data_IF_001121492623
#
_entry.id   IF_001121492623
#
_cell.length_a   1.000
_cell.length_b   1.000
_cell.length_c   1.000
_cell.angle_alpha   90.00
_cell.angle_beta   90.00
_cell.angle_gamma   90.00
#
_symmetry.space_group_name_H-M   'P 1'
#
loop_
_entity.id
_entity.type
_entity.pdbx_description
1 polymer ?
#
# COMPACT_ATOMS: atom_id res chain seq x y z
N UNK A 1 8.34 -74.67 -43.50
CA UNK A 1 7.08 -74.88 -43.84
C UNK A 1 7.07 -73.22 -44.51
N UNK A 2 6.89 -73.42 -45.88
CA UNK A 2 5.44 -72.99 -46.55
C UNK A 2 5.23 -71.74 -46.52
N UNK A 3 5.41 -71.01 -47.09
CA UNK A 3 4.12 -70.24 -48.57
C UNK A 3 3.22 -68.75 -47.87
N UNK A 4 2.56 -68.10 -48.70
CA UNK A 4 3.41 -67.45 -50.11
C UNK A 4 3.32 -65.78 -49.73
N UNK A 5 3.06 -65.05 -50.95
CA UNK A 5 3.28 -64.43 -50.93
C UNK A 5 3.12 -62.66 -51.42
N UNK A 6 3.56 -61.74 -52.32
CA UNK A 6 2.84 -60.84 -53.42
C UNK A 6 2.47 -59.74 -53.07
N UNK A 7 2.93 -58.27 -53.25
CA UNK A 7 1.97 -57.60 -54.64
C UNK A 7 1.38 -56.12 -54.09
N UNK A 8 1.85 -55.82 -54.57
CA UNK A 8 1.08 -54.27 -54.93
C UNK A 8 0.35 -53.38 -54.13
N UNK A 9 0.69 -51.46 -54.39
CA UNK A 9 0.14 -50.31 -54.24
C UNK A 9 -1.34 -50.62 -54.88
N UNK A 10 -1.82 -49.28 -54.66
CA UNK A 10 -2.09 -48.15 -54.30
C UNK A 10 -3.36 -47.86 -53.41
N UNK A 11 -3.40 -45.93 -52.88
CA UNK A 11 -4.13 -45.24 -53.01
C UNK A 11 -5.88 -45.49 -52.55
N UNK A 12 -6.25 -43.76 -51.67
CA UNK A 12 -7.31 -43.71 -51.58
C UNK A 12 -8.36 -43.29 -50.40
N UNK A 13 -8.12 -42.37 -49.65
CA UNK A 13 -9.23 -41.86 -48.67
C UNK A 13 -8.87 -40.22 -48.28
N UNK A 14 -8.99 -39.25 -48.69
CA UNK A 14 -8.80 -38.26 -48.34
C UNK A 14 -10.51 -38.50 -47.00
N UNK A 15 -10.73 -37.42 -46.29
CA UNK A 15 -10.28 -35.87 -46.13
C UNK A 15 -10.38 -35.61 -44.64
N UNK A 16 -9.56 -34.33 -44.56
CA UNK A 16 -10.03 -32.96 -43.59
C UNK A 16 -9.36 -33.05 -42.25
N UNK A 17 -8.66 -32.82 -41.63
CA UNK A 17 -8.57 -32.13 -40.24
C UNK A 17 -7.54 -31.44 -39.80
N UNK A 18 -7.80 -29.77 -39.70
CA UNK A 18 -6.59 -29.11 -39.63
C UNK A 18 -6.82 -28.66 -37.65
N UNK A 19 -5.53 -28.99 -37.49
CA UNK A 19 -5.22 -28.10 -36.18
C UNK A 19 -3.95 -28.22 -36.01
N UNK A 20 -2.70 -27.19 -36.35
CA UNK A 20 -2.43 -25.94 -35.74
C UNK A 20 -1.14 -26.63 -34.42
N UNK A 21 -0.06 -26.10 -34.94
CA UNK A 21 0.83 -25.62 -34.72
C UNK A 21 0.95 -25.15 -32.62
N UNK A 22 1.16 -25.82 -32.05
CA UNK A 22 1.54 -25.96 -30.36
C UNK A 22 2.90 -25.46 -30.57
N UNK A 23 2.98 -24.06 -30.75
CA UNK A 23 4.59 -23.34 -30.92
C UNK A 23 4.57 -23.56 -29.13
N UNK A 24 5.39 -24.44 -29.03
CA UNK A 24 5.90 -23.83 -27.17
C UNK A 24 5.87 -22.30 -27.16
N UNK A 25 5.59 -21.98 -26.34
CA UNK A 25 5.62 -20.12 -25.85
C UNK A 25 7.08 -20.92 -24.76
N UNK A 26 8.05 -21.04 -24.27
CA UNK A 26 8.85 -20.87 -23.23
C UNK A 26 8.94 -18.97 -23.16
N UNK A 27 7.60 -18.83 -22.22
CA UNK A 27 7.65 -17.33 -21.95
C UNK A 27 8.84 -17.08 -20.77
N UNK A 28 9.85 -16.41 -21.35
CA UNK A 28 10.69 -15.81 -20.39
C UNK A 28 9.86 -14.71 -20.08
N UNK A 29 9.84 -14.96 -18.98
CA UNK A 29 9.30 -13.49 -18.17
C UNK A 29 10.14 -12.32 -17.74
N UNK A 30 9.98 -11.62 -18.86
CA UNK A 30 10.57 -10.48 -19.53
C UNK A 30 11.42 -9.66 -17.98
N UNK A 31 12.66 -9.53 -18.11
CA UNK A 31 12.49 -8.86 -16.49
C UNK A 31 12.53 -7.54 -16.69
N UNK A 32 11.36 -6.78 -16.04
CA UNK A 32 10.88 -5.69 -15.51
C UNK A 32 11.61 -4.59 -15.26
N UNK A 33 11.33 -3.82 -16.11
CA UNK A 33 12.60 -2.41 -16.16
C UNK A 33 12.77 -2.01 -15.12
N UNK A 34 13.75 -2.36 -14.32
CA UNK A 34 14.49 -1.96 -12.75
C UNK A 34 15.13 -0.57 -13.01
N UNK A 35 13.98 0.61 -13.52
CA UNK A 35 14.82 2.05 -13.10
C UNK A 35 13.29 2.19 -11.92
N UNK A 36 12.89 1.65 -11.52
CA UNK A 36 11.85 1.94 -10.43
C UNK A 36 12.88 2.49 -8.99
N UNK A 37 12.24 2.53 -7.53
CA UNK A 37 12.74 2.94 -6.76
C UNK A 37 12.87 1.60 -5.68
N UNK A 38 13.83 1.48 -4.83
CA UNK A 38 14.17 0.50 -3.74
C UNK A 38 13.52 1.52 -2.74
N UNK A 39 13.33 0.68 -1.58
CA UNK A 39 12.96 0.83 -0.19
C UNK A 39 13.00 -0.01 0.92
N UNK A 40 13.39 0.13 1.82
CA UNK A 40 13.17 -0.94 2.98
C UNK A 40 12.20 -0.61 3.68
N UNK A 41 12.70 -2.26 5.05
CA UNK A 41 11.34 -1.79 6.17
C UNK A 41 10.91 -2.47 7.00
N UNK A 42 10.24 -3.22 7.75
CA UNK A 42 9.93 -3.83 8.22
C UNK A 42 8.66 -3.75 8.86
N UNK A 43 8.14 -5.59 8.52
CA UNK A 43 7.25 -5.83 9.19
C UNK A 43 6.81 -6.35 10.43
N UNK A 44 6.05 -5.11 11.14
CA UNK A 44 6.06 -5.73 12.80
C UNK A 44 4.86 -6.68 12.89
N UNK A 45 5.85 -7.76 13.83
CA UNK A 45 5.03 -8.70 15.09
C UNK A 45 3.66 -9.53 14.04
N UNK A 46 4.11 -10.69 13.53
CA UNK A 46 4.81 -11.69 13.76
C UNK A 46 5.82 -11.79 12.97
N UNK A 47 7.28 -11.61 13.29
CA UNK A 47 7.64 -11.53 11.83
C UNK A 47 8.02 -12.94 11.54
N UNK A 48 7.62 -13.03 10.49
CA UNK A 48 7.64 -14.46 9.43
C UNK A 48 7.92 -13.90 8.33
N UNK A 49 9.27 -15.30 7.43
CA UNK A 49 9.30 -15.29 6.18
C UNK A 49 8.46 -15.60 5.71
N UNK A 50 8.25 -15.04 4.36
CA UNK A 50 6.29 -14.90 3.72
C UNK A 50 6.80 -13.97 2.30
N UNK A 51 5.85 -13.14 1.51
CA UNK A 51 4.96 -12.76 0.92
C UNK A 51 4.93 -11.40 1.22
N UNK A 52 4.78 -10.16 1.04
CA UNK A 52 4.27 -9.03 1.17
C UNK A 52 3.45 -8.59 -0.24
N UNK A 53 2.53 -8.44 -0.43
CA UNK A 53 1.43 -7.47 -1.31
C UNK A 53 0.86 -6.13 -0.86
N UNK A 54 1.99 -5.03 -1.35
CA UNK A 54 1.55 -4.09 -0.82
C UNK A 54 0.30 -3.76 -1.96
N UNK A 55 -0.83 -2.75 -1.77
CA UNK A 55 -2.20 -2.67 -2.70
C UNK A 55 -2.46 -0.72 -2.33
N UNK A 56 -3.15 -0.55 -3.49
CA UNK A 56 -3.61 1.15 -3.54
C UNK A 56 -4.96 0.92 -3.89
N UNK A 57 -5.50 1.60 -3.53
CA UNK A 57 -6.81 1.80 -3.79
C UNK A 57 -7.01 2.34 -5.37
N UNK A 58 -8.29 1.52 -6.37
CA UNK A 58 -8.67 2.66 -7.70
C UNK A 58 -10.12 2.27 -7.34
N UNK A 59 -10.77 3.51 -7.61
CA UNK A 59 -12.21 3.78 -7.87
C UNK A 59 -13.17 2.43 -6.54
N UNK A 60 -12.62 2.61 -5.67
CA UNK A 60 -13.24 1.84 -4.47
C UNK A 60 -12.09 0.12 -4.45
N UNK A 61 -11.84 0.04 -5.21
CA UNK A 61 -11.31 -1.33 -5.05
C UNK A 61 -9.50 -1.56 -5.11
N UNK A 62 -9.18 -2.65 -4.00
CA UNK A 62 -7.88 -2.48 -3.98
C UNK A 62 -6.84 -3.42 -5.14
N UNK A 63 -5.62 -2.94 -5.82
CA UNK A 63 -4.90 -3.03 -6.19
C UNK A 63 -3.97 -3.58 -6.01
N UNK A 64 -3.07 -4.62 -6.37
CA UNK A 64 -1.44 -5.20 -5.60
C UNK A 64 -1.03 -4.10 -6.99
N UNK A 65 -0.22 -3.27 -6.10
CA UNK A 65 1.05 -2.20 -6.63
C UNK A 65 2.21 -2.52 -6.68
N UNK A 66 3.04 -3.63 -5.86
CA UNK A 66 4.10 -4.13 -5.77
C UNK A 66 4.34 -5.22 -4.23
N UNK A 67 5.39 -5.85 -4.65
CA UNK A 67 5.23 -7.33 -3.69
C UNK A 67 6.90 -6.76 -3.64
N UNK A 68 7.19 -8.05 -2.02
CA UNK A 68 8.37 -7.96 -1.49
C UNK A 68 8.60 -9.42 -0.49
N UNK A 69 9.89 -9.67 -1.07
CA UNK A 69 10.07 -11.19 -0.02
C UNK A 69 10.40 -10.58 1.54
N UNK A 70 9.92 -11.27 2.09
CA UNK A 70 9.91 -10.70 3.97
C UNK A 70 10.40 -11.89 4.37
N UNK A 71 11.54 -11.56 5.09
CA UNK A 71 12.75 -12.50 5.65
C UNK A 71 12.22 -12.68 7.06
N UNK A 72 12.50 -14.07 7.43
CA UNK A 72 12.49 -14.25 8.93
C UNK A 72 11.94 -13.39 9.95
N UNK A 73 13.07 -11.99 9.92
CA UNK A 73 12.89 -11.35 10.80
C UNK A 73 11.91 -10.04 10.58
N UNK A 74 11.01 -10.27 9.63
CA UNK A 74 10.61 -9.31 9.04
C UNK A 74 10.79 -8.45 8.22
N UNK A 75 12.35 -7.96 7.98
CA UNK A 75 13.05 -7.48 7.06
C UNK A 75 12.48 -7.34 5.64
N UNK A 76 12.25 -6.37 4.76
CA UNK A 76 11.86 -6.37 3.62
C UNK A 76 12.64 -5.59 2.69
N UNK A 77 12.73 -5.51 1.53
CA UNK A 77 13.36 -4.90 0.59
C UNK A 77 11.94 -4.72 -0.67
N UNK A 78 11.11 -3.26 -1.02
CA UNK A 78 10.22 -3.29 -1.86
C UNK A 78 11.34 -2.48 -2.97
N UNK A 79 10.87 -3.08 -4.35
CA UNK A 79 11.31 -2.50 -5.15
C UNK A 79 9.69 -2.00 -5.93
N UNK A 80 9.28 -0.56 -5.87
CA UNK A 80 8.67 0.57 -6.21
C UNK A 80 8.17 0.70 -8.10
N UNK A 81 7.39 0.37 -8.64
CA UNK A 81 7.62 0.56 -10.57
C UNK A 81 7.97 1.66 -10.33
N UNK A 82 8.33 2.52 -11.57
CA UNK A 82 9.34 3.76 -11.82
C UNK A 82 8.01 4.58 -12.64
N UNK A 83 6.79 3.85 -12.98
CA UNK A 83 5.71 5.08 -13.15
C UNK A 83 4.06 3.88 -12.97
N UNK A 84 3.82 3.53 -11.91
CA UNK A 84 2.52 2.53 -10.97
C UNK A 84 0.99 3.23 -12.54
N UNK A 85 0.34 1.81 -12.50
CA UNK A 85 -1.19 2.96 -12.93
C UNK A 85 -1.45 3.70 -11.86
N UNK A 86 -2.12 4.77 -12.95
CA UNK A 86 -2.71 5.66 -11.91
C UNK A 86 -4.48 5.47 -11.88
N UNK A 87 -5.31 6.48 -11.30
CA UNK A 87 -6.52 6.47 -11.91
C UNK A 87 -6.64 7.41 -12.96
N UNK A 88 -7.70 7.65 -13.68
CA UNK A 88 -8.16 8.22 -14.60
C UNK A 88 -7.98 9.78 -14.96
N UNK A 89 -8.34 9.90 -13.10
CA UNK A 89 -8.90 11.55 -12.73
C UNK A 89 -8.02 11.88 -11.79
N UNK A 90 -8.23 13.10 -11.40
CA UNK A 90 -7.48 14.18 -10.04
C UNK A 90 -8.12 13.35 -9.30
N UNK A 91 -7.12 13.00 -8.14
CA UNK A 91 -7.64 12.01 -6.57
C UNK A 91 -6.94 12.26 -5.63
N UNK A 92 -6.90 13.56 -5.36
CA UNK A 92 -5.91 14.05 -4.38
C UNK A 92 -6.48 14.38 -2.96
N UNK A 93 -7.72 13.29 -2.89
CA UNK A 93 -8.65 13.27 -2.11
C UNK A 93 -8.39 11.70 -1.45
N UNK A 94 -7.70 11.11 -2.14
CA UNK A 94 -7.01 9.91 -1.98
C UNK A 94 -5.57 10.37 -0.63
N UNK A 95 -5.60 11.19 -0.65
CA UNK A 95 -4.14 11.64 0.13
C UNK A 95 -5.09 11.69 1.99
N UNK A 96 -4.40 10.54 2.41
CA UNK A 96 -4.45 10.68 3.98
C UNK A 96 -4.87 12.10 4.42
N UNK A 97 -5.76 12.83 4.86
CA UNK A 97 -5.29 13.82 5.64
C UNK A 97 -6.20 13.91 7.10
N UNK A 98 -6.93 12.91 7.39
CA UNK A 98 -7.35 12.31 8.84
C UNK A 98 -6.64 10.97 9.35
N UNK A 99 -6.20 10.94 10.73
CA UNK A 99 -5.22 10.17 11.16
C UNK A 99 -6.21 9.21 11.10
N UNK A 100 -5.66 7.86 10.56
CA UNK A 100 -5.94 6.23 10.76
C UNK A 100 -5.80 5.78 11.78
N UNK A 101 -4.82 6.19 12.59
CA UNK A 101 -4.35 5.56 14.34
C UNK A 101 -4.40 6.30 15.36
N UNK A 102 -4.95 6.42 16.54
CA UNK A 102 -5.44 7.47 17.29
C UNK A 102 -4.95 7.00 18.50
N UNK A 103 -4.64 7.78 19.40
CA UNK A 103 -4.18 7.38 21.17
C UNK A 103 -5.61 6.70 21.41
N UNK A 104 -5.43 5.71 22.18
CA UNK A 104 -6.20 4.39 22.94
C UNK A 104 -7.51 5.31 23.66
N UNK A 105 -7.63 6.52 24.11
CA UNK A 105 -8.39 7.19 24.87
C UNK A 105 -9.34 7.76 23.84
N UNK A 106 -9.15 7.57 22.71
CA UNK A 106 -9.90 8.07 21.39
C UNK A 106 -10.51 7.22 20.47
N UNK A 107 -11.79 7.22 20.57
CA UNK A 107 -12.35 6.03 19.61
C UNK A 107 -12.72 6.34 17.85
N UNK A 108 -12.51 7.86 18.09
CA UNK A 108 -13.16 8.61 16.31
C UNK A 108 -12.83 9.90 16.28
N UNK A 109 -12.80 10.30 15.41
CA UNK A 109 -12.11 11.58 14.72
C UNK A 109 -13.50 11.99 13.89
N UNK A 110 -13.91 13.33 13.96
CA UNK A 110 -14.98 14.12 12.80
C UNK A 110 -13.96 15.02 12.15
N UNK A 111 -13.53 15.82 11.09
CA UNK A 111 -13.10 16.83 10.00
C UNK A 111 -14.08 17.43 9.82
N UNK A 112 -13.77 18.71 9.45
CA UNK A 112 -14.52 19.88 8.75
C UNK A 112 -13.50 20.91 7.92
N UNK A 113 -14.27 21.08 6.88
CA UNK A 113 -13.01 21.54 5.78
C UNK A 113 -12.43 21.08 4.85
N UNK A 114 -11.74 21.49 3.85
CA UNK A 114 -11.58 21.21 2.44
C UNK A 114 -9.73 21.79 2.26
N UNK A 115 -9.05 20.82 2.12
CA UNK A 115 -7.56 21.86 2.07
C UNK A 115 -7.56 22.16 0.62
N UNK A 116 -6.84 22.96 -0.51
CA UNK A 116 -6.39 23.62 -1.45
C UNK A 116 -5.07 23.07 -1.68
N UNK A 117 -5.62 22.98 -3.14
CA UNK A 117 -4.46 21.81 -4.07
C UNK A 117 -4.45 23.58 -4.95
N UNK A 118 -2.53 23.49 -5.21
CA UNK A 118 -2.46 24.76 -5.75
C UNK A 118 -1.95 24.01 -6.81
N UNK A 119 -2.49 22.53 -7.62
CA UNK A 119 -1.65 21.65 -8.36
C UNK A 119 -3.53 20.66 -8.88
N UNK A 120 -4.18 21.33 -9.60
CA UNK A 120 -5.39 20.91 -10.21
C UNK A 120 -4.84 20.16 -10.77
N UNK A 121 -5.93 18.83 -10.89
CA UNK A 121 -5.90 18.07 -12.11
C UNK A 121 -4.43 16.64 -11.81
N UNK A 122 -3.51 16.98 -10.45
CA UNK A 122 -2.74 16.00 -9.61
C UNK A 122 -3.20 14.94 -9.80
N UNK A 123 -2.57 13.78 -10.28
CA UNK A 123 -3.31 12.13 -9.79
C UNK A 123 -2.19 11.61 -9.06
N UNK A 124 -3.00 11.14 -7.63
CA UNK A 124 -1.72 10.41 -6.58
C UNK A 124 -2.08 8.61 -6.38
N UNK A 125 -0.99 8.32 -6.32
CA UNK A 125 -1.22 6.74 -5.74
C UNK A 125 -1.27 6.28 -4.57
N UNK A 126 -1.65 5.92 -3.23
CA UNK A 126 -0.85 6.01 -2.26
C UNK A 126 -1.30 4.53 -1.83
N UNK A 127 -0.14 3.66 -1.05
CA UNK A 127 -0.22 2.59 -0.30
C UNK A 127 -1.27 2.52 0.63
N UNK A 128 -2.09 1.73 0.66
CA UNK A 128 -2.87 2.09 1.96
C UNK A 128 -2.69 0.77 2.93
N UNK A 129 -2.25 -0.17 2.22
CA UNK A 129 -1.91 -1.55 2.97
C UNK A 129 -1.52 -2.59 2.46
N UNK A 130 -2.12 -3.50 2.51
CA UNK A 130 -1.31 -4.98 2.19
C UNK A 130 -1.74 -6.12 2.41
N UNK A 131 -1.68 -7.02 2.06
CA UNK A 131 -1.52 -8.68 2.47
C UNK A 131 -0.58 -9.29 2.44
N UNK A 132 -0.15 -10.30 3.68
CA UNK A 132 0.94 -11.18 3.47
C UNK A 132 0.24 -12.59 3.49
N UNK A 133 1.12 -13.13 3.22
CA UNK A 133 1.51 -14.89 3.21
C UNK A 133 2.61 -15.57 3.04
N UNK A 134 2.16 -15.89 4.23
CA UNK A 134 3.78 -17.39 5.00
C UNK A 134 3.88 -18.23 4.33
N UNK A 135 3.64 -18.76 3.18
CA UNK A 135 3.45 -19.59 2.36
C UNK A 135 4.19 -18.81 0.67
N UNK A 136 4.49 -17.70 0.64
CA UNK A 136 5.14 -17.47 -0.35
C UNK A 136 3.50 -16.76 -1.49
N UNK A 137 4.31 -16.08 -2.75
CA UNK A 137 3.87 -15.64 -3.30
C UNK A 137 2.46 -16.62 -4.10
N UNK A 138 1.48 -16.52 -4.04
CA UNK A 138 0.16 -16.83 -4.62
C UNK A 138 -0.22 -18.17 -2.97
N UNK A 139 -0.21 -18.21 -1.97
CA UNK A 139 0.11 -18.99 -1.09
C UNK A 139 -0.94 -18.22 -0.35
N UNK A 140 -2.14 -19.11 0.74
CA UNK A 140 -3.19 -18.58 1.45
C UNK A 140 -2.41 -16.97 2.44
N UNK A 141 -3.44 -16.21 2.33
CA UNK A 141 -3.37 -14.91 2.90
C UNK A 141 -3.59 -15.25 4.35
N UNK A 142 -2.81 -14.80 5.22
CA UNK A 142 -2.70 -14.94 6.45
C UNK A 142 -2.67 -14.05 7.62
N UNK A 143 -2.54 -12.66 7.01
CA UNK A 143 -2.61 -11.01 7.40
C UNK A 143 -2.85 -10.55 6.66
N UNK A 144 -2.96 -9.02 7.34
CA UNK A 144 -3.47 -7.99 6.66
C UNK A 144 -2.13 -6.97 7.23
N UNK A 145 -1.93 -6.11 6.01
CA UNK A 145 -0.62 -4.81 6.35
C UNK A 145 -1.09 -3.68 6.36
N UNK A 146 -1.24 -2.62 7.67
CA UNK A 146 -1.06 -1.31 7.87
C UNK A 146 -0.29 -0.70 7.94
N UNK A 147 0.32 0.80 7.74
CA UNK A 147 0.90 1.60 8.71
C UNK A 147 1.45 1.21 9.76
N UNK A 148 2.38 0.69 9.88
CA UNK A 148 2.98 0.81 11.63
C UNK A 148 2.87 2.35 12.15
N UNK A 149 2.62 2.66 13.36
CA UNK A 149 2.51 3.49 14.25
C UNK A 149 3.77 3.15 15.21
N UNK A 150 4.53 4.53 15.31
CA UNK A 150 5.55 4.77 16.12
C UNK A 150 4.70 5.89 17.87
N UNK A 151 4.70 5.64 18.56
CA UNK A 151 3.97 6.43 19.74
C UNK A 151 5.27 6.75 20.80
N UNK A 152 5.48 7.52 20.90
CA UNK A 152 6.29 8.07 21.89
C UNK A 152 5.11 8.56 22.96
N UNK A 153 5.31 8.36 24.24
CA UNK A 153 4.81 8.31 25.56
C UNK A 153 5.99 8.88 26.46
N UNK A 154 5.36 10.14 27.45
CA UNK A 154 6.47 10.53 28.35
C UNK A 154 5.39 9.46 29.69
N UNK A 155 6.28 8.65 30.25
CA UNK A 155 4.94 7.42 31.15
C UNK A 155 5.05 8.47 32.45
N UNK A 156 6.60 9.18 32.63
CA UNK A 156 6.05 10.48 34.25
C UNK A 156 4.76 10.98 34.25
N UNK A 157 4.60 11.53 33.26
CA UNK A 157 3.10 12.24 33.48
C UNK A 157 1.95 11.86 32.55
N UNK A 158 2.05 10.97 31.63
CA UNK A 158 1.10 10.14 30.56
C UNK A 158 0.76 11.64 29.85
N UNK A 159 1.27 12.61 29.70
CA UNK A 159 0.65 13.96 29.08
C UNK A 159 1.03 13.93 27.74
N UNK A 160 2.36 14.16 26.99
CA UNK A 160 2.66 14.11 25.58
C UNK A 160 2.45 12.82 24.99
N UNK A 161 1.55 12.37 24.01
CA UNK A 161 1.36 11.46 23.32
C UNK A 161 1.74 11.89 21.73
N UNK A 162 2.89 11.55 21.17
CA UNK A 162 3.36 11.72 19.71
C UNK A 162 3.24 10.24 19.08
N UNK A 163 2.05 10.64 18.15
CA UNK A 163 1.90 8.98 17.35
C UNK A 163 2.03 9.47 16.17
N UNK A 164 3.25 8.94 15.36
CA UNK A 164 3.43 8.80 13.66
C UNK A 164 3.55 7.94 13.00
N UNK A 165 2.56 7.47 12.14
CA UNK A 165 2.27 7.18 10.51
C UNK A 165 3.30 7.31 9.91
N UNK A 166 4.06 6.35 9.06
CA UNK A 166 4.05 6.21 7.36
C UNK A 166 3.67 5.87 6.39
N UNK A 167 3.47 6.16 4.86
CA UNK A 167 2.86 5.21 3.98
C UNK A 167 3.91 5.68 2.50
N UNK A 168 4.20 5.41 1.93
CA UNK A 168 4.16 5.40 0.12
C UNK A 168 3.36 6.25 -0.65
N UNK A 169 3.70 6.95 -1.31
CA UNK A 169 3.06 7.67 -2.05
C UNK A 169 3.72 8.14 -3.74
N UNK A 170 3.07 7.58 -4.68
CA UNK A 170 3.64 7.85 -6.02
C UNK A 170 2.50 9.65 -6.70
N UNK A 171 3.56 10.06 -6.92
CA UNK A 171 2.69 11.50 -7.90
C UNK A 171 3.07 11.46 -9.02
N UNK A 172 2.14 11.91 -9.95
CA UNK A 172 2.27 11.85 -11.91
C UNK A 172 3.09 12.93 -11.48
N UNK A 173 3.23 14.00 -10.86
CA UNK A 173 3.80 15.69 -10.95
C UNK A 173 3.79 16.02 -9.71
N UNK A 174 4.76 17.30 -9.42
CA UNK A 174 4.87 18.04 -8.01
C UNK A 174 3.72 18.53 -7.41
N UNK A 175 2.99 18.11 -6.59
CA UNK A 175 1.65 18.79 -5.77
C UNK A 175 2.25 18.86 -4.11
N UNK A 176 1.36 20.49 -4.65
CA UNK A 176 1.11 21.02 -3.38
C UNK A 176 -0.38 21.05 -2.59
N UNK A 177 -0.23 20.55 -1.61
CA UNK A 177 -2.29 20.32 -1.33
C UNK A 177 -1.70 20.89 0.49
N UNK A 178 -2.78 22.37 1.09
CA UNK A 178 -2.30 22.90 1.80
C UNK A 178 -3.96 22.84 2.80
N UNK A 179 -3.60 23.20 3.84
CA UNK A 179 -4.52 23.32 4.43
C UNK A 179 -5.22 22.74 6.42
N UNK A 180 -6.27 23.65 6.69
CA UNK A 180 -6.26 23.54 8.34
C UNK A 180 -7.77 22.87 8.66
N UNK A 181 -8.06 21.83 9.02
CA UNK A 181 -9.28 20.98 8.60
C UNK A 181 -9.81 21.32 10.61
N UNK A 182 -10.47 21.68 11.18
CA UNK A 182 -11.51 21.49 12.49
C UNK A 182 -11.65 20.09 12.63
N UNK A 183 -11.20 19.53 13.79
CA UNK A 183 -11.85 18.22 14.25
C UNK A 183 -12.31 18.07 15.62
N UNK A 184 -13.45 17.17 15.60
CA UNK A 184 -13.72 16.99 16.63
C UNK A 184 -13.13 15.40 17.43
N UNK A 185 -12.98 15.28 18.29
CA UNK A 185 -12.08 13.70 18.66
C UNK A 185 -12.83 13.20 19.70
N UNK A 186 -13.60 12.26 19.32
CA UNK A 186 -14.61 11.47 20.29
C UNK A 186 -14.02 10.49 20.57
N UNK A 187 -14.35 10.74 22.69
CA UNK A 187 -13.14 9.85 23.81
C UNK A 187 -13.56 8.81 23.77
N UNK A 188 -13.04 7.96 24.47
CA UNK A 188 -13.64 6.35 24.76
C UNK A 188 -14.94 6.53 26.06
N UNK A 189 -14.96 7.46 26.70
CA UNK A 189 -16.18 7.59 27.58
C UNK A 189 -17.06 8.71 26.75
N UNK A 190 -17.56 9.01 25.75
CA UNK A 190 -18.04 9.59 25.23
C UNK A 190 -18.07 11.32 24.68
N UNK A 191 -17.04 11.94 25.93
CA UNK A 191 -16.69 12.89 25.96
C UNK A 191 -16.12 13.37 24.46
N UNK A 192 -15.89 14.84 23.91
CA UNK A 192 -15.88 15.20 22.71
C UNK A 192 -14.37 16.22 23.11
N UNK A 193 -13.45 16.70 22.69
CA UNK A 193 -12.44 17.11 22.61
C UNK A 193 -12.17 18.36 21.02
N UNK A 194 -11.74 19.19 21.11
CA UNK A 194 -11.67 19.87 20.26
C UNK A 194 -10.44 19.60 19.31
N UNK A 195 -9.79 19.57 18.26
CA UNK A 195 -8.72 19.63 17.80
C UNK A 195 -8.56 20.53 15.89
N UNK A 196 -7.23 19.85 15.57
CA UNK A 196 -7.21 20.56 14.34
C UNK A 196 -6.08 19.37 13.57
N UNK A 197 -6.62 19.48 12.27
CA UNK A 197 -5.35 18.54 11.41
C UNK A 197 -5.24 19.24 10.31
N UNK A 198 -3.79 20.36 10.74
CA UNK A 198 -2.61 21.06 9.62
C UNK A 198 -2.32 19.71 7.93
N UNK A 199 -3.01 19.99 7.00
CA UNK A 199 -2.56 19.39 5.72
C UNK A 199 -1.34 20.45 5.30
N UNK A 200 -0.25 20.27 5.29
CA UNK A 200 0.97 20.15 4.32
C UNK A 200 1.59 19.23 3.46
N UNK A 201 1.04 18.55 2.40
CA UNK A 201 1.92 17.91 1.32
C UNK A 201 2.73 18.47 0.34
N UNK A 202 3.85 18.70 0.27
CA UNK A 202 4.65 19.11 -1.05
C UNK A 202 5.23 17.75 -1.46
N UNK A 203 4.47 17.26 -2.81
CA UNK A 203 5.56 15.65 -3.29
C UNK A 203 5.95 16.26 -4.19
N UNK A 204 7.00 15.63 -4.64
CA UNK A 204 7.96 15.78 -5.61
C UNK A 204 6.77 14.47 -6.70
N UNK A 205 6.95 14.81 -7.95
CA UNK A 205 7.11 13.51 -9.13
C UNK A 205 7.41 12.53 -9.01
N UNK A 206 7.01 11.18 -8.89
CA UNK A 206 7.77 9.93 -8.46
C UNK A 206 6.96 9.44 -7.08
N UNK A 207 7.96 9.18 -6.80
CA UNK A 207 8.05 8.17 -5.02
C UNK A 207 8.15 9.32 -4.05
N UNK A 208 7.28 9.16 -3.05
CA UNK A 208 7.85 9.69 -1.91
C UNK A 208 6.73 9.19 -0.93
N UNK A 209 7.23 9.85 0.32
CA UNK A 209 7.06 8.85 1.83
C UNK A 209 6.12 10.21 2.34
N UNK A 210 5.08 9.59 2.88
CA UNK A 210 3.67 10.80 3.39
C UNK A 210 4.01 10.25 5.12
N UNK A 211 3.48 11.19 6.10
CA UNK A 211 3.91 10.81 7.41
C UNK A 211 2.61 11.67 7.89
N UNK A 212 1.89 11.15 8.70
CA UNK A 212 1.17 12.04 9.88
C UNK A 212 1.66 12.18 11.24
N UNK A 213 1.03 13.21 12.23
CA UNK A 213 2.21 12.89 13.22
C UNK A 213 0.78 13.47 13.76
N UNK A 214 0.58 12.40 14.80
CA UNK A 214 -0.86 13.42 16.26
C UNK A 214 -0.37 13.37 17.40
N UNK A 215 -0.78 15.10 18.04
CA UNK A 215 -0.28 15.16 19.21
C UNK A 215 -1.21 15.84 20.03
N UNK A 216 -1.18 15.29 21.32
CA UNK A 216 -2.10 15.40 22.58
C UNK A 216 -0.75 16.07 23.80
N UNK A 217 -0.75 17.06 24.04
CA UNK A 217 -0.02 17.62 25.29
C UNK A 217 -0.57 17.44 26.34
N UNK A 218 -1.48 17.27 26.74
CA UNK A 218 -1.92 16.93 27.79
C UNK A 218 -3.47 16.21 27.39
N UNK A 219 -4.26 15.40 28.42
CA UNK A 219 -5.75 14.92 28.10
C UNK A 219 -6.27 15.94 28.27
N UNK A 220 -6.80 16.90 28.46
CA UNK A 220 -7.57 17.92 28.11
C UNK A 220 -7.01 19.16 26.84
N UNK A 221 -5.57 19.02 26.57
CA UNK A 221 -5.62 19.81 25.53
C UNK A 221 -5.76 19.10 24.44
N UNK A 222 -6.42 20.43 23.46
CA UNK A 222 -6.66 19.97 21.97
C UNK A 222 -5.27 19.30 21.29
N UNK A 223 -6.14 18.21 20.62
CA UNK A 223 -5.58 16.99 19.91
C UNK A 223 -5.11 18.08 18.55
N UNK A 224 -3.63 17.61 18.12
CA UNK A 224 -3.30 18.38 16.90
C UNK A 224 -2.43 17.80 16.06
N UNK A 225 -3.05 17.39 14.43
CA UNK A 225 -2.36 16.35 13.88
C UNK A 225 -1.69 17.29 12.45
N UNK A 226 -0.63 16.82 12.50
CA UNK A 226 0.40 17.50 10.69
C UNK A 226 0.21 16.39 9.65
N UNK A 227 -0.16 16.50 8.69
CA UNK A 227 0.11 15.38 7.42
C UNK A 227 1.46 16.44 6.66
N UNK A 228 1.76 15.49 6.30
CA UNK A 228 2.77 16.19 5.47
C UNK A 228 3.75 14.99 4.52
N UNK A 229 4.05 15.15 3.49
CA UNK A 229 5.61 14.32 2.82
C UNK A 229 6.93 14.73 3.02
N UNK A 230 7.89 13.67 2.87
CA UNK A 230 9.18 13.53 2.50
C UNK A 230 9.67 13.14 1.79
N UNK A 231 10.96 13.29 1.52
CA UNK A 231 12.02 12.50 0.64
C UNK A 231 11.55 10.89 0.93
N UNK A 232 11.60 10.12 -0.16
CA UNK A 232 11.43 8.41 0.01
C UNK A 232 12.43 8.23 0.80
N UNK A 233 11.61 7.26 1.86
CA UNK A 233 12.04 6.70 3.61
C UNK A 233 11.57 5.38 3.90
N UNK A 234 12.31 4.53 4.45
CA UNK A 234 11.72 3.43 4.58
C UNK A 234 10.64 3.72 5.50
N UNK A 235 9.17 2.68 5.58
CA UNK A 235 7.96 2.67 5.94
C UNK A 235 8.19 0.98 6.74
N UNK A 236 7.83 1.05 8.14
CA UNK A 236 7.40 0.05 8.74
C UNK A 236 5.41 -0.48 8.54
N UNK A 237 5.74 -1.59 8.59
CA UNK A 237 4.14 -2.11 8.49
C UNK A 237 3.34 -2.79 9.68
N UNK A 238 2.51 -2.58 10.08
CA UNK A 238 2.23 -3.59 11.07
C UNK A 238 0.95 -4.67 10.49
N UNK A 239 1.76 -6.04 10.87
CA UNK A 239 0.80 -7.00 10.59
C UNK A 239 -0.36 -7.53 11.14
N UNK A 240 -1.88 -7.59 10.86
CA UNK A 240 -2.88 -8.02 11.39
C UNK A 240 -3.30 -9.35 10.89
N UNK A 241 -3.45 -10.24 11.51
CA UNK A 241 -4.32 -11.68 11.87
C UNK A 241 -5.38 -11.71 11.07
N UNK A 242 -5.48 -12.47 9.77
CA UNK A 242 -6.77 -12.52 9.81
C UNK A 242 -7.43 -13.82 10.98
N UNK A 243 -7.99 -13.84 11.36
CA UNK A 243 -9.06 -14.30 12.13
C UNK A 243 -9.41 -15.71 11.99
N UNK A 244 -9.39 -16.93 12.41
CA UNK A 244 -9.29 -18.02 11.24
C UNK A 244 -11.36 -17.67 11.80
#
# INVERSE_FOLDING_TARGET
>A
MRRPPATLLPRCLLPALMCAALLSACGTAAPQDMDGASVGGVIVFPPAAGTAVFSAYFDGQAQAIASAKVASDGTYRLALPATPRLPSGSNLEALPTVPSVLPDQVRGVQCSGEPVSSTPNARVLVLGGGTFSADGAGGAVTGQLSPASAAISNRLTSQDILITTRTYAYADRDVRLTGTLNCTFTRTDSSTVGGSVQVNYDLKRGWNTLEIRTGQPSLDAPIATVTSSQTLANVNWRYLPVTP
#
